data_IF_665652678172
#
_entry.id   IF_665652678172
#
_cell.length_a   1.000
_cell.length_b   1.000
_cell.length_c   1.000
_cell.angle_alpha   90.00
_cell.angle_beta   90.00
_cell.angle_gamma   90.00
#
_symmetry.space_group_name_H-M   'P 1'
#
loop_
_entity.id
_entity.type
_entity.pdbx_description
1 polymer ?
#
# COMPACT_ATOMS: atom_id res chain seq x y z
N UNK A 1 -1.46 25.09 13.17
CA UNK A 1 -1.08 24.00 13.50
C UNK A 1 -1.68 22.54 13.70
N UNK A 2 -2.57 22.92 14.68
CA UNK A 2 -3.46 21.77 14.65
C UNK A 2 -4.46 20.80 13.36
N UNK A 3 -4.48 22.18 13.04
CA UNK A 3 -5.72 21.70 11.31
C UNK A 3 -4.28 20.56 10.35
N UNK A 4 -2.79 21.45 10.55
CA UNK A 4 -2.16 20.88 9.47
C UNK A 4 -1.99 19.49 9.98
N UNK A 5 -1.41 18.94 11.51
CA UNK A 5 -1.62 17.99 11.64
C UNK A 5 -2.51 16.93 11.65
N UNK A 6 -4.30 17.35 11.77
CA UNK A 6 -5.06 16.69 11.40
C UNK A 6 -5.07 16.54 9.98
N UNK A 7 -4.81 16.99 9.03
CA UNK A 7 -5.01 16.80 7.48
C UNK A 7 -4.05 16.16 7.39
N UNK A 8 -2.61 16.18 7.58
CA UNK A 8 -1.08 14.74 7.47
C UNK A 8 -1.80 13.62 8.03
N UNK A 9 -2.75 13.46 9.03
CA UNK A 9 -2.59 12.50 9.79
C UNK A 9 -4.22 11.85 8.82
N UNK A 10 -5.30 12.20 8.31
CA UNK A 10 -6.36 11.89 7.38
C UNK A 10 -5.83 11.74 6.10
N UNK A 11 -4.91 12.10 5.39
CA UNK A 11 -4.32 12.02 3.87
C UNK A 11 -3.55 10.66 4.09
N UNK A 12 -2.84 10.16 5.41
CA UNK A 12 -2.19 9.30 6.04
C UNK A 12 -3.38 7.93 5.41
N UNK A 13 -4.24 8.47 6.48
CA UNK A 13 -5.23 7.09 6.51
C UNK A 13 -6.06 6.45 5.25
N UNK A 14 -6.40 7.50 4.62
CA UNK A 14 -6.70 7.43 3.37
C UNK A 14 -5.76 6.70 2.16
N UNK A 15 -4.38 6.93 2.33
CA UNK A 15 -3.42 6.53 1.69
C UNK A 15 -3.18 5.63 2.27
N UNK A 16 -3.35 5.04 3.30
CA UNK A 16 -3.03 3.49 3.70
C UNK A 16 -4.53 2.39 3.21
N UNK A 17 -5.83 3.38 3.59
CA UNK A 17 -6.83 1.97 2.72
C UNK A 17 -6.55 2.18 1.44
N UNK A 18 -6.51 3.14 0.83
CA UNK A 18 -6.30 2.56 -0.49
C UNK A 18 -5.10 1.39 -0.97
N UNK A 19 -3.84 1.50 -0.56
CA UNK A 19 -2.46 0.51 -0.29
C UNK A 19 -2.62 -0.72 0.42
N UNK A 20 -3.27 -0.71 1.26
CA UNK A 20 -3.38 -1.83 1.81
C UNK A 20 -3.78 -3.22 1.47
N UNK A 21 -4.86 -3.28 0.08
CA UNK A 21 -4.37 -4.25 -0.53
C UNK A 21 -3.81 -4.80 -1.43
N UNK A 22 -2.03 -3.92 -1.16
CA UNK A 22 -0.78 -4.40 -2.14
C UNK A 22 -0.22 -5.44 -1.76
N UNK A 23 0.05 -6.77 -2.49
CA UNK A 23 0.21 -8.04 -1.90
C UNK A 23 1.95 -8.26 -1.58
N UNK A 24 2.45 -6.94 -1.44
CA UNK A 24 3.55 -7.13 -1.57
C UNK A 24 4.13 -6.09 -0.05
N UNK A 25 3.05 -5.14 0.11
CA UNK A 25 3.63 -4.36 1.71
C UNK A 25 3.22 -5.51 2.75
N UNK A 26 3.96 -5.84 3.34
CA UNK A 26 3.95 -6.46 4.82
C UNK A 26 3.59 -5.59 6.08
N UNK A 27 4.00 -4.27 5.91
CA UNK A 27 3.45 -3.49 7.04
C UNK A 27 3.09 -2.09 6.86
N UNK A 28 2.27 -0.92 6.93
CA UNK A 28 2.11 0.05 6.93
C UNK A 28 2.44 1.23 8.04
N UNK A 29 3.39 1.64 8.18
CA UNK A 29 3.20 2.26 9.48
C UNK A 29 2.45 3.72 9.66
N UNK A 30 1.52 4.28 10.75
CA UNK A 30 0.71 5.26 10.76
C UNK A 30 0.91 6.62 11.52
N UNK A 31 2.25 6.39 11.44
CA UNK A 31 2.96 7.71 12.26
C UNK A 31 3.60 8.78 10.66
N UNK A 32 2.55 10.05 10.39
CA UNK A 32 2.27 10.85 9.96
C UNK A 32 3.94 11.44 9.65
N UNK A 33 5.15 11.40 10.50
CA UNK A 33 5.95 11.88 10.30
C UNK A 33 7.37 11.16 9.69
N UNK A 34 6.64 9.50 9.50
CA UNK A 34 7.58 8.83 8.77
C UNK A 34 7.47 9.45 7.62
N UNK A 35 9.08 9.42 6.58
CA UNK A 35 8.68 9.38 5.62
C UNK A 35 8.93 7.91 4.72
N UNK A 36 9.41 7.51 5.02
CA UNK A 36 9.36 5.71 4.42
C UNK A 36 7.89 4.84 4.86
N UNK A 37 6.77 4.85 5.47
CA UNK A 37 6.03 4.41 6.10
C UNK A 37 6.01 2.61 5.83
N UNK A 38 6.15 2.43 4.55
CA UNK A 38 5.53 0.90 3.57
C UNK A 38 6.91 0.34 4.04
N UNK A 39 6.91 -0.98 4.61
CA UNK A 39 7.70 -1.78 4.48
C UNK A 39 6.92 -3.57 3.18
N UNK A 40 7.97 -3.48 2.28
CA UNK A 40 7.52 -4.38 0.88
C UNK A 40 8.49 -5.00 0.51
N UNK A 41 8.26 -5.96 0.09
CA UNK A 41 9.42 -6.91 -0.22
C UNK A 41 9.59 -6.91 -1.52
N UNK A 42 8.50 -6.11 -2.48
CA UNK A 42 8.82 -6.27 -4.19
C UNK A 42 10.78 -5.79 -4.62
N UNK A 43 10.84 -4.84 -3.77
CA UNK A 43 12.40 -4.32 -4.32
C UNK A 43 13.47 -4.42 -3.68
N UNK A 44 13.36 -5.89 -2.87
CA UNK A 44 14.39 -6.45 -1.82
C UNK A 44 15.44 -6.91 -2.56
N UNK A 45 14.64 -8.04 -3.55
CA UNK A 45 15.30 -8.37 -4.03
C UNK A 45 15.89 -10.35 -3.63
N UNK A 46 15.25 -9.79 -2.29
CA UNK A 46 15.27 -11.13 -1.29
C UNK A 46 14.07 -11.20 -0.61
N UNK A 47 13.76 -12.24 0.73
CA UNK A 47 12.98 -12.19 1.57
C UNK A 47 12.85 -11.22 2.61
N UNK A 48 13.90 -9.92 2.71
CA UNK A 48 14.01 -9.50 3.77
C UNK A 48 13.16 -8.14 3.27
N UNK A 49 12.46 -7.35 4.11
CA UNK A 49 11.48 -6.38 3.61
C UNK A 49 11.93 -5.08 3.94
N UNK A 50 11.90 -4.09 2.98
CA UNK A 50 12.46 -2.86 2.67
C UNK A 50 11.81 -1.35 2.52
N UNK A 51 11.94 -0.42 3.49
CA UNK A 51 11.17 0.55 3.75
C UNK A 51 11.35 1.82 2.12
N UNK A 52 9.76 2.11 2.19
CA UNK A 52 9.43 2.65 0.76
C UNK A 52 8.33 4.07 1.41
N UNK A 53 8.78 4.61 0.51
CA UNK A 53 7.64 6.33 0.30
C UNK A 53 6.42 5.50 0.10
N UNK A 54 5.43 6.43 0.52
CA UNK A 54 4.11 6.38 -0.38
C UNK A 54 4.00 6.31 -1.73
N UNK A 55 4.94 7.53 -2.47
CA UNK A 55 4.88 8.02 -3.87
C UNK A 55 5.55 6.70 -4.29
N UNK A 56 6.52 5.89 -4.15
CA UNK A 56 7.17 4.34 -4.22
C UNK A 56 5.77 3.45 -4.57
N UNK A 57 4.97 2.96 -3.71
CA UNK A 57 4.10 2.49 -3.55
C UNK A 57 2.68 2.86 -4.68
N UNK A 58 2.71 3.71 -4.46
CA UNK A 58 0.88 4.32 -5.48
C UNK A 58 1.58 4.55 -6.99
N UNK A 59 2.57 4.54 -7.29
CA UNK A 59 3.59 4.41 -8.61
C UNK A 59 3.38 2.72 -8.97
N UNK A 60 3.94 1.89 -7.96
CA UNK A 60 4.13 0.71 -8.23
C UNK A 60 2.18 -0.03 -8.54
N UNK A 61 1.51 0.24 -8.63
CA UNK A 61 0.07 0.25 -8.39
C UNK A 61 -0.25 -1.30 -8.26
N UNK A 62 0.96 -1.77 -7.66
CA UNK A 62 0.18 -3.03 -7.19
C UNK A 62 -0.96 -3.75 -6.24
N UNK A 63 -1.69 -2.52 -5.61
CA UNK A 63 -2.59 -2.72 -4.63
C UNK A 63 -3.95 -2.77 -5.53
N UNK A 64 -4.19 -2.23 -6.90
CA UNK A 64 -5.07 -2.45 -7.46
C UNK A 64 -5.49 -3.74 -8.25
N UNK A 65 -4.33 -4.67 -8.21
CA UNK A 65 -4.46 -5.90 -8.65
C UNK A 65 -4.89 -6.84 -7.71
N UNK A 66 -5.28 -6.48 -6.49
CA UNK A 66 -5.44 -7.56 -5.33
C UNK A 66 -7.52 -7.56 -5.64
N UNK A 67 -7.72 -6.49 -5.79
CA UNK A 67 -8.61 -6.43 -6.34
C UNK A 67 -9.58 -7.28 -7.64
N UNK A 68 -8.92 -7.32 -7.73
CA UNK A 68 -8.86 -8.38 -9.68
C UNK A 68 -9.32 -10.23 -9.61
N UNK A 69 -8.65 -10.60 -8.61
CA UNK A 69 -9.09 -11.65 -8.48
C UNK A 69 -10.34 -13.22 -7.79
N UNK A 70 -11.26 -12.01 -8.01
CA UNK A 70 -12.95 -12.21 -7.88
C UNK A 70 -13.49 -12.31 -9.07
N UNK A 71 -13.41 -12.60 -10.64
CA UNK A 71 -13.61 -12.26 -11.34
C UNK A 71 -12.99 -13.42 -12.75
N UNK A 72 -12.19 -14.16 -12.20
CA UNK A 72 -11.56 -14.94 -13.23
C UNK A 72 -12.08 -16.70 -12.51
N UNK A 73 -12.58 -17.07 -12.20
CA UNK A 73 -13.48 -18.65 -11.66
C UNK A 73 -15.04 -18.65 -12.90
N UNK A 74 -15.43 -17.79 -13.16
CA UNK A 74 -16.73 -18.28 -14.18
C UNK A 74 -16.22 -18.23 -15.89
N UNK A 75 -15.56 -19.06 -16.22
CA UNK A 75 -15.70 -19.62 -17.17
C UNK A 75 -15.17 -20.64 -18.08
N UNK A 76 -15.70 -21.62 -17.61
CA UNK A 76 -15.22 -23.49 -17.82
C UNK A 76 -16.96 -23.83 -17.59
N UNK A 77 -17.79 -24.21 -18.65
CA UNK A 77 -18.96 -25.36 -18.01
C UNK A 77 -19.99 -24.96 -19.84
N UNK A 78 -19.64 -25.81 -20.80
CA UNK A 78 -20.89 -25.42 -21.58
C UNK A 78 -20.17 -25.82 -23.07
#
# INVERSE_FOLDING_TARGET
MKEIVKLKQTMLNVTHELISGCRFCVQISLDPEDKTPIQCVKYSGCSIPVHTNTATCLSCQEYKRSNKNERQDIASGG
#
